data_IF_133044873574
#
_entry.id   IF_133044873574
#
_cell.length_a   1.000
_cell.length_b   1.000
_cell.length_c   1.000
_cell.angle_alpha   90.00
_cell.angle_beta   90.00
_cell.angle_gamma   90.00
#
_symmetry.space_group_name_H-M   'P 1'
#
loop_
_entity.id
_entity.type
_entity.pdbx_description
1 polymer ?
#
# COMPACT_ATOMS: atom_id res chain seq x y z
N UNK A 1 0.20 -16.67 -9.20
CA UNK A 1 1.00 -15.56 -8.31
C UNK A 1 1.93 -16.25 -7.92
N UNK A 2 2.80 -15.82 -8.07
CA UNK A 2 4.23 -15.81 -7.02
C UNK A 2 3.65 -14.93 -5.92
N UNK A 3 3.55 -15.35 -4.51
CA UNK A 3 2.92 -14.92 -3.61
C UNK A 3 4.24 -13.66 -3.08
N UNK A 4 5.71 -13.53 -3.30
CA UNK A 4 6.74 -12.91 -3.72
C UNK A 4 6.55 -11.88 -4.48
N UNK A 5 6.33 -11.74 -5.28
CA UNK A 5 5.84 -10.92 -6.43
C UNK A 5 5.20 -9.87 -6.18
N UNK A 6 3.97 -10.55 -5.47
CA UNK A 6 3.16 -9.60 -4.85
C UNK A 6 3.35 -8.81 -3.67
N UNK A 7 4.43 -9.24 -3.33
CA UNK A 7 4.94 -8.51 -1.68
C UNK A 7 5.63 -7.87 -2.62
N UNK A 8 6.76 -7.64 -3.23
CA UNK A 8 7.71 -6.75 -4.19
C UNK A 8 7.08 -5.67 -4.81
N UNK A 9 5.71 -6.14 -5.60
CA UNK A 9 4.78 -5.14 -6.18
C UNK A 9 4.21 -4.01 -5.12
N UNK A 10 4.33 -4.45 -3.86
CA UNK A 10 3.72 -4.03 -2.88
C UNK A 10 4.34 -2.84 -1.91
N UNK A 11 5.58 -3.63 -1.54
CA UNK A 11 6.93 -2.86 -1.44
C UNK A 11 6.84 -1.58 -2.17
N UNK A 12 7.45 -1.83 -3.69
CA UNK A 12 7.44 -0.86 -4.68
C UNK A 12 6.30 0.40 -4.73
N UNK A 13 5.37 -0.12 -4.76
CA UNK A 13 4.38 0.86 -4.34
C UNK A 13 4.35 1.56 -3.37
N UNK A 14 4.47 1.53 -2.22
CA UNK A 14 4.76 1.76 -1.00
C UNK A 14 5.96 3.09 -1.02
N UNK A 15 6.94 2.40 -1.23
CA UNK A 15 7.72 3.31 -1.50
C UNK A 15 8.34 4.09 -2.81
N UNK A 16 7.15 4.10 -4.26
CA UNK A 16 6.89 5.40 -4.35
C UNK A 16 6.18 6.10 -4.04
N UNK A 17 4.80 6.02 -3.44
CA UNK A 17 4.17 6.65 -2.26
C UNK A 17 4.90 7.19 -1.41
N UNK A 18 5.43 7.22 -1.19
CA UNK A 18 6.50 7.63 -0.18
C UNK A 18 7.24 9.28 -0.77
N UNK A 19 8.19 8.61 -1.67
CA UNK A 19 8.76 9.17 -2.53
C UNK A 19 8.28 10.42 -3.25
N UNK A 20 6.99 10.38 -3.93
CA UNK A 20 6.08 10.97 -3.83
C UNK A 20 5.69 12.04 -2.94
N UNK A 21 5.35 11.64 -1.95
CA UNK A 21 4.72 12.64 -0.79
C UNK A 21 6.06 13.30 -0.26
N UNK A 22 7.38 12.65 -0.48
CA UNK A 22 8.31 13.60 0.13
C UNK A 22 8.84 14.63 -0.95
N UNK A 23 8.27 13.99 -2.28
CA UNK A 23 8.68 15.39 -3.57
C UNK A 23 7.57 16.35 -3.42
N UNK A 24 6.59 16.23 -3.34
CA UNK A 24 5.27 17.22 -2.83
C UNK A 24 5.75 18.23 -1.63
N UNK A 25 6.33 17.72 -0.30
CA UNK A 25 6.24 18.74 0.66
C UNK A 25 7.64 19.55 0.07
N UNK A 26 8.53 19.05 -0.59
CA UNK A 26 9.43 19.75 -1.04
C UNK A 26 9.17 21.18 -1.66
N UNK A 27 8.30 20.91 -2.22
CA UNK A 27 7.13 21.74 -3.58
C UNK A 27 6.25 22.19 -2.76
N UNK A 28 5.86 22.08 -1.57
CA UNK A 28 4.71 22.43 -0.86
C UNK A 28 3.90 22.00 0.19
N UNK A 29 5.21 22.43 1.78
CA UNK A 29 5.37 21.95 2.76
C UNK A 29 3.95 21.78 3.48
N UNK A 30 2.51 22.64 3.25
CA UNK A 30 1.69 22.22 3.92
C UNK A 30 1.05 21.50 3.69
N UNK A 31 1.03 21.10 1.97
CA UNK A 31 0.46 20.14 1.28
C UNK A 31 1.04 18.37 1.88
N UNK A 32 2.61 18.94 1.89
CA UNK A 32 3.19 17.23 2.12
C UNK A 32 2.49 17.12 3.38
N UNK A 33 2.48 18.23 4.88
CA UNK A 33 1.94 17.40 6.16
C UNK A 33 1.27 17.22 5.90
N UNK A 34 -0.08 17.43 5.52
CA UNK A 34 -0.94 17.02 5.23
C UNK A 34 -1.08 15.28 4.49
N UNK A 35 -0.07 15.13 3.78
CA UNK A 35 -0.03 13.70 2.90
C UNK A 35 0.76 12.62 3.73
N UNK A 36 2.04 13.54 4.30
CA UNK A 36 2.68 12.64 5.72
C UNK A 36 1.37 11.70 6.69
N UNK A 37 0.68 13.03 7.42
CA UNK A 37 -0.56 12.42 8.57
C UNK A 37 -1.86 11.62 7.85
N UNK A 38 -1.94 11.43 6.73
CA UNK A 38 -2.19 10.82 5.97
C UNK A 38 -1.72 9.42 5.36
N UNK A 39 -0.53 9.22 5.11
CA UNK A 39 0.27 8.09 4.54
C UNK A 39 0.08 6.84 5.38
N UNK A 40 0.16 6.64 7.00
CA UNK A 40 0.04 5.55 7.69
C UNK A 40 -1.61 4.83 7.25
N UNK A 41 -2.22 5.81 7.62
CA UNK A 41 -3.93 4.88 6.89
C UNK A 41 -4.16 4.47 5.66
N UNK A 42 -3.16 4.90 4.98
CA UNK A 42 -3.57 4.48 3.26
C UNK A 42 -2.60 3.19 2.72
N UNK A 43 -1.21 3.32 3.83
CA UNK A 43 -0.63 1.96 3.87
C UNK A 43 -1.83 0.75 4.67
N UNK A 44 -1.88 1.38 5.71
CA UNK A 44 -3.25 0.21 6.68
C UNK A 44 -4.22 -0.25 5.77
N UNK A 45 -4.89 0.43 4.89
CA UNK A 45 -5.91 0.21 4.41
C UNK A 45 -5.57 -0.30 2.98
N UNK A 46 -4.52 -0.64 2.40
CA UNK A 46 -4.02 -1.47 1.44
C UNK A 46 -3.35 -2.68 1.68
N UNK A 47 -2.75 -2.90 3.04
CA UNK A 47 -2.49 -4.36 3.83
C UNK A 47 -3.56 -4.92 3.91
N UNK A 48 -4.77 -4.24 4.55
CA UNK A 48 -6.13 -4.93 4.89
C UNK A 48 -6.56 -5.50 4.00
N UNK A 49 -6.70 -4.93 2.63
CA UNK A 49 -7.59 -5.01 1.33
C UNK A 49 -6.61 -5.92 1.04
N UNK A 50 -5.39 -6.42 0.97
CA UNK A 50 -4.38 -7.72 0.21
C UNK A 50 -4.41 -8.84 1.17
N UNK A 51 -4.89 -8.42 2.73
CA UNK A 51 -5.23 -9.73 3.55
C UNK A 51 -6.53 -10.66 3.02
N UNK A 52 -7.26 -9.20 3.04
CA UNK A 52 -8.88 -9.80 2.77
C UNK A 52 -8.84 -10.45 1.19
N UNK A 53 -8.14 -10.24 0.32
CA UNK A 53 -7.95 -10.64 -1.16
C UNK A 53 -7.01 -12.18 -0.86
N UNK A 54 -6.08 -12.29 0.09
CA UNK A 54 -5.62 -13.72 0.36
C UNK A 54 -6.74 -14.38 0.96
N UNK A 55 -7.13 -14.09 1.95
CA UNK A 55 -8.12 -15.05 2.59
C UNK A 55 -9.20 -15.38 1.70
N UNK A 56 -10.02 -14.35 0.89
CA UNK A 56 -10.89 -14.82 0.06
C UNK A 56 -10.55 -16.07 -1.24
N UNK A 57 -9.31 -15.98 -1.62
CA UNK A 57 -8.55 -16.68 -2.63
C UNK A 57 -8.15 -18.12 -1.78
N UNK A 58 -7.79 -18.33 -0.25
CA UNK A 58 -7.67 -19.12 0.65
C UNK A 58 -8.80 -20.15 0.31
N UNK A 59 -10.19 -19.32 0.88
CA UNK A 59 -10.92 -19.97 1.05
C UNK A 59 -11.81 -20.45 -0.07
N UNK A 60 -11.71 -19.61 -1.39
CA UNK A 60 -12.12 -19.96 -2.67
C UNK A 60 -11.59 -21.38 -3.23
N UNK A 61 -10.81 -21.93 -2.78
CA UNK A 61 -9.05 -22.86 -2.76
C UNK A 61 -10.04 -24.16 -2.01
N UNK A 62 -10.51 -23.86 -1.13
CA UNK A 62 -11.58 -24.60 -0.08
C UNK A 62 -12.90 -25.48 -0.81
N UNK A 63 -13.16 -24.78 -1.51
CA UNK A 63 -14.75 -25.09 -1.88
C UNK A 63 -14.44 -25.47 -3.95
N UNK A 64 -13.52 -25.57 -4.62
CA UNK A 64 -12.89 -26.25 -5.13
C UNK A 64 -12.46 -27.61 -4.85
#
# INVERSE_FOLDING_TARGET
MNPDGLVDAFVSTIMLGVLLVVAVYLLNPDIGKVLIDILPGFIELIIYTIIIIVLVSMISQMFE
#
